data_IF_100346360541
#
_entry.id   IF_100346360541
#
_cell.length_a   1.000
_cell.length_b   1.000
_cell.length_c   1.000
_cell.angle_alpha   90.00
_cell.angle_beta   90.00
_cell.angle_gamma   90.00
#
_symmetry.space_group_name_H-M   'P 1'
#
loop_
_entity.id
_entity.type
_entity.pdbx_description
1 polymer ?
#
# COMPACT_ATOMS: atom_id res chain seq x y z
N UNK A 1 4.70 -11.45 -4.14
CA UNK A 1 5.87 -11.43 -3.83
C UNK A 1 6.60 -10.06 -2.99
N UNK A 2 6.15 -8.78 -3.49
CA UNK A 2 6.60 -7.87 -2.86
C UNK A 2 6.72 -7.63 -1.40
N UNK A 3 5.59 -7.97 -0.48
CA UNK A 3 5.41 -8.09 1.00
C UNK A 3 6.57 -9.05 1.39
N UNK A 4 6.40 -10.32 1.09
CA UNK A 4 7.53 -10.80 1.46
C UNK A 4 9.05 -10.71 1.68
N UNK A 5 9.26 -10.14 0.37
CA UNK A 5 10.75 -9.73 0.18
C UNK A 5 10.58 -8.61 1.02
N UNK A 6 9.73 -7.60 1.31
CA UNK A 6 9.99 -6.80 2.46
C UNK A 6 10.52 -6.38 3.88
N UNK A 7 9.38 -7.73 4.44
CA UNK A 7 8.97 -8.09 5.38
C UNK A 7 10.14 -9.32 6.02
N UNK A 8 11.12 -10.09 4.76
CA UNK A 8 11.95 -10.89 4.98
C UNK A 8 13.61 -10.22 5.33
N UNK A 9 13.43 -8.89 4.71
CA UNK A 9 14.92 -8.38 4.28
C UNK A 9 15.77 -8.18 6.18
N UNK A 10 14.83 -8.23 6.78
CA UNK A 10 15.33 -8.09 8.06
C UNK A 10 16.44 -9.27 8.80
N UNK A 11 15.52 -10.80 7.99
CA UNK A 11 16.22 -12.08 8.66
C UNK A 11 17.06 -12.55 7.67
N UNK A 12 16.86 -11.98 6.29
CA UNK A 12 17.82 -12.30 4.99
C UNK A 12 19.26 -11.88 4.92
N UNK A 13 19.31 -9.87 6.25
CA UNK A 13 20.38 -9.53 6.52
C UNK A 13 21.01 -10.13 7.61
N UNK A 14 20.37 -10.73 8.31
CA UNK A 14 20.31 -10.97 9.91
C UNK A 14 21.66 -12.27 9.28
N UNK A 15 22.47 -12.56 10.29
CA UNK A 15 23.71 -13.33 10.15
C UNK A 15 23.24 -14.99 11.14
N UNK A 16 22.34 -15.12 11.00
CA UNK A 16 22.29 -16.05 11.85
C UNK A 16 21.25 -17.21 11.74
N UNK A 17 20.79 -18.26 12.00
CA UNK A 17 20.02 -19.37 11.31
C UNK A 17 18.91 -18.56 10.74
N UNK A 18 18.23 -18.08 11.41
CA UNK A 18 16.86 -17.64 10.66
C UNK A 18 16.87 -16.78 9.35
N UNK A 19 18.21 -16.32 9.56
CA UNK A 19 18.79 -16.53 7.62
C UNK A 19 19.21 -17.09 6.40
N UNK A 20 19.42 -18.86 7.04
CA UNK A 20 18.96 -19.68 5.97
C UNK A 20 18.03 -20.35 5.58
N UNK A 21 16.89 -20.31 6.70
CA UNK A 21 15.49 -20.89 6.58
C UNK A 21 14.44 -19.83 5.68
N UNK A 22 14.95 -18.16 5.93
CA UNK A 22 14.62 -17.69 4.80
C UNK A 22 14.86 -17.27 2.94
N UNK A 23 15.93 -17.74 3.45
CA UNK A 23 16.70 -17.41 2.23
C UNK A 23 16.06 -19.38 1.57
N UNK A 24 16.26 -20.12 1.90
CA UNK A 24 15.89 -21.80 1.66
C UNK A 24 14.22 -21.52 1.39
N UNK A 25 13.24 -20.89 1.93
CA UNK A 25 11.89 -20.20 1.40
C UNK A 25 11.93 -19.48 0.57
N UNK A 26 13.03 -18.51 -0.12
CA UNK A 26 12.74 -17.00 -0.84
C UNK A 26 13.69 -18.23 -2.01
N UNK A 27 14.70 -18.89 -2.19
CA UNK A 27 15.01 -19.80 -3.18
C UNK A 27 13.79 -20.80 -3.88
N UNK A 28 13.39 -21.32 -3.27
CA UNK A 28 12.07 -22.70 -3.37
C UNK A 28 11.30 -22.26 -3.81
N UNK A 29 10.55 -20.86 -3.57
CA UNK A 29 9.38 -20.05 -4.14
C UNK A 29 9.54 -19.37 -5.52
N UNK A 30 11.28 -18.93 -5.49
CA UNK A 30 11.19 -18.08 -6.61
C UNK A 30 10.93 -19.41 -7.66
N UNK A 31 12.39 -20.05 -7.51
CA UNK A 31 12.20 -21.67 -8.37
C UNK A 31 11.04 -22.18 -8.92
N UNK A 32 10.28 -21.83 -8.06
CA UNK A 32 8.78 -22.50 -8.23
C UNK A 32 8.20 -22.00 -9.20
N UNK A 33 8.09 -20.06 -9.21
CA UNK A 33 7.36 -19.64 -9.87
C UNK A 33 8.14 -19.71 -11.33
N UNK A 34 9.78 -19.60 -11.39
CA UNK A 34 9.94 -19.83 -12.72
C UNK A 34 9.75 -21.10 -13.57
N UNK A 35 9.44 -22.33 -12.90
CA UNK A 35 8.72 -23.11 -13.48
C UNK A 35 7.57 -23.00 -14.09
N UNK A 36 6.94 -22.39 -13.48
CA UNK A 36 5.19 -22.03 -13.44
C UNK A 36 5.31 -21.02 -14.49
N UNK A 37 6.34 -19.85 -14.88
CA UNK A 37 5.97 -19.09 -15.97
C UNK A 37 7.48 -19.81 -17.09
N UNK A 38 7.57 -20.69 -17.15
CA UNK A 38 8.59 -21.38 -18.31
C UNK A 38 8.22 -21.77 -19.63
N UNK A 39 7.04 -22.09 -19.64
CA UNK A 39 5.74 -22.14 -20.88
C UNK A 39 5.59 -21.11 -21.77
N UNK A 40 5.78 -19.85 -21.18
CA UNK A 40 5.29 -18.90 -21.55
C UNK A 40 6.07 -17.82 -21.92
N UNK A 41 7.24 -17.72 -20.93
CA UNK A 41 8.78 -17.41 -20.86
C UNK A 41 10.04 -17.76 -21.45
N UNK A 42 10.39 -18.93 -21.65
CA UNK A 42 11.60 -19.80 -21.82
C UNK A 42 12.65 -19.27 -22.01
N UNK A 43 13.29 -18.43 -22.74
CA UNK A 43 14.51 -17.83 -22.09
C UNK A 43 14.75 -17.07 -21.30
N UNK A 44 13.90 -16.36 -20.47
CA UNK A 44 14.25 -15.32 -19.26
C UNK A 44 14.43 -16.23 -18.04
N UNK A 45 13.24 -16.99 -17.97
CA UNK A 45 13.21 -18.00 -16.73
C UNK A 45 14.38 -19.03 -16.54
N UNK A 46 14.85 -19.69 -17.93
CA UNK A 46 16.02 -20.48 -18.51
C UNK A 46 17.02 -19.78 -17.68
N UNK A 47 17.76 -18.85 -18.42
CA UNK A 47 18.62 -17.50 -17.70
C UNK A 47 18.68 -17.17 -16.33
N UNK A 48 17.59 -17.13 -15.63
CA UNK A 48 17.48 -16.53 -14.48
C UNK A 48 18.22 -18.19 -13.32
N UNK A 49 17.42 -18.89 -13.93
CA UNK A 49 17.01 -20.26 -13.38
C UNK A 49 19.06 -20.47 -13.30
N UNK A 50 19.54 -20.90 -14.34
CA UNK A 50 21.10 -21.11 -14.30
C UNK A 50 21.72 -20.23 -13.01
N UNK A 51 21.61 -18.62 -13.11
CA UNK A 51 21.99 -17.80 -12.21
C UNK A 51 21.75 -18.70 -10.63
N UNK A 52 20.82 -19.75 -10.35
CA UNK A 52 19.97 -19.63 -9.03
C UNK A 52 21.09 -20.98 -8.66
N UNK A 53 20.96 -21.54 -7.51
CA UNK A 53 21.52 -22.95 -6.69
C UNK A 53 20.35 -23.82 -7.52
N UNK A 54 20.89 -24.81 -8.26
CA UNK A 54 19.80 -25.36 -8.92
C UNK A 54 20.32 -26.88 -9.12
N UNK A 55 19.38 -28.25 -9.50
CA UNK A 55 19.79 -29.49 -9.88
C UNK A 55 19.36 -29.48 -11.43
N UNK A 56 19.93 -30.51 -12.51
CA UNK A 56 19.78 -30.35 -13.57
C UNK A 56 20.45 -29.48 -14.45
N UNK A 57 20.37 -30.09 -16.06
CA UNK A 57 20.96 -29.20 -16.99
C UNK A 57 19.99 -28.02 -17.17
N UNK A 58 18.80 -28.10 -17.48
CA UNK A 58 17.70 -27.01 -18.06
C UNK A 58 16.33 -27.00 -16.94
N UNK A 59 15.84 -25.91 -17.05
CA UNK A 59 14.19 -25.92 -16.59
C UNK A 59 13.40 -26.45 -16.93
N UNK A 60 13.63 -26.33 -18.68
CA UNK A 60 12.96 -27.15 -19.60
C UNK A 60 12.75 -28.56 -18.40
N UNK A 61 13.52 -29.10 -18.30
CA UNK A 61 13.97 -30.82 -17.92
C UNK A 61 13.49 -30.95 -16.27
N UNK A 62 13.18 -30.06 -15.55
CA UNK A 62 12.29 -29.70 -14.28
C UNK A 62 11.28 -30.26 -13.90
N UNK A 63 11.05 -31.11 -13.38
CA UNK A 63 9.67 -31.34 -12.45
C UNK A 63 8.79 -30.08 -12.62
N UNK A 64 7.47 -30.34 -13.00
CA UNK A 64 6.73 -29.22 -13.03
C UNK A 64 6.33 -29.23 -11.37
N UNK A 65 5.59 -27.67 -10.51
CA UNK A 65 5.35 -27.93 -9.31
C UNK A 65 4.26 -28.44 -9.01
N UNK A 66 4.21 -29.04 -8.02
CA UNK A 66 2.45 -29.81 -7.92
C UNK A 66 2.30 -29.15 -6.49
N UNK A 67 0.71 -28.93 -6.42
CA UNK A 67 0.38 -28.70 -5.24
C UNK A 67 0.54 -29.69 -4.40
N UNK A 68 0.98 -29.17 -3.01
CA UNK A 68 0.92 -29.99 -2.03
C UNK A 68 0.10 -29.31 -0.58
N UNK A 69 -0.29 -29.81 0.21
CA UNK A 69 -1.60 -29.34 1.14
C UNK A 69 -0.72 -29.30 2.00
N UNK A 70 0.47 -30.08 2.29
CA UNK A 70 1.57 -29.72 3.49
C UNK A 70 1.94 -27.90 3.88
N UNK A 71 1.86 -27.36 2.33
CA UNK A 71 2.44 -26.15 2.58
C UNK A 71 0.97 -24.92 2.68
N UNK A 72 0.00 -25.68 2.41
CA UNK A 72 -1.49 -24.52 2.77
C UNK A 72 -1.12 -24.25 4.55
N UNK A 73 -1.65 -23.06 4.65
CA UNK A 73 -1.57 -22.48 5.92
C UNK A 73 -2.36 -21.55 6.07
N UNK A 74 -3.58 -21.88 5.62
CA UNK A 74 -5.14 -21.04 5.99
C UNK A 74 -4.98 -20.11 7.34
N UNK A 75 -4.41 -20.50 7.96
CA UNK A 75 -5.03 -19.45 9.11
C UNK A 75 -3.75 -18.27 8.85
N UNK A 76 -2.33 -18.53 8.95
CA UNK A 76 -1.64 -17.94 9.02
C UNK A 76 -1.18 -16.62 7.48
N UNK A 77 -2.37 -17.29 6.70
CA UNK A 77 -2.44 -16.51 5.39
C UNK A 77 -3.62 -15.54 5.58
N UNK A 78 -4.75 -15.93 6.60
CA UNK A 78 -5.59 -14.96 7.15
C UNK A 78 -5.50 -14.17 8.08
N UNK A 79 -4.16 -14.04 8.97
CA UNK A 79 -3.84 -13.29 9.98
C UNK A 79 -2.93 -12.45 8.90
N UNK A 80 -1.87 -12.91 8.08
CA UNK A 80 -1.32 -11.94 7.19
C UNK A 80 -1.78 -10.94 6.49
N UNK A 81 -3.25 -11.61 5.68
CA UNK A 81 -4.13 -10.91 4.70
C UNK A 81 -4.30 -9.59 5.68
N UNK A 82 -4.92 -10.02 7.33
CA UNK A 82 -5.48 -8.52 7.91
C UNK A 82 -4.28 -7.67 8.37
N UNK A 83 -3.05 -8.22 8.43
CA UNK A 83 -1.89 -7.12 8.47
C UNK A 83 -1.55 -6.16 7.83
N UNK A 84 -1.66 -6.91 6.23
CA UNK A 84 -1.83 -5.70 4.84
C UNK A 84 -2.63 -5.46 4.63
N UNK A 85 -4.04 -5.57 5.11
CA UNK A 85 -4.76 -4.56 5.16
C UNK A 85 -4.93 -3.30 6.09
N UNK A 86 -4.36 -3.26 7.11
CA UNK A 86 -4.42 -2.81 8.01
C UNK A 86 -2.90 -2.09 8.14
N UNK A 87 -2.07 -2.41 7.22
CA UNK A 87 -0.91 -1.12 6.83
C UNK A 87 -1.08 -0.77 5.49
N UNK A 88 -1.89 -0.81 4.39
CA UNK A 88 -2.40 -0.33 3.24
C UNK A 88 -3.48 0.86 3.30
N UNK A 89 -4.47 0.87 4.80
CA UNK A 89 -5.28 1.38 4.91
C UNK A 89 -4.56 2.72 5.63
N UNK A 90 -3.76 2.42 6.53
CA UNK A 90 -2.96 3.24 7.04
C UNK A 90 -2.02 3.93 6.69
N UNK A 91 -1.29 3.62 5.57
CA UNK A 91 -1.43 4.14 4.08
C UNK A 91 -1.68 5.12 3.43
N UNK A 92 -2.66 4.55 3.14
CA UNK A 92 -3.37 5.30 2.25
C UNK A 92 -4.06 6.79 3.15
N UNK A 93 -4.85 6.39 4.66
CA UNK A 93 -4.79 7.69 5.20
C UNK A 93 -4.04 8.62 5.23
N UNK A 94 -2.58 7.94 5.63
CA UNK A 94 -1.31 9.18 5.63
C UNK A 94 -0.98 9.73 4.33
N UNK A 95 -1.37 9.08 3.46
CA UNK A 95 -1.29 9.93 1.87
C UNK A 95 -2.25 10.72 1.57
N UNK A 96 -3.57 10.69 2.11
CA UNK A 96 -4.75 11.53 2.19
C UNK A 96 -4.47 12.92 3.52
N UNK A 97 -3.62 12.58 4.20
CA UNK A 97 -3.19 13.79 5.02
C UNK A 97 -1.75 14.33 4.99
N UNK A 98 -1.46 14.07 3.29
CA UNK A 98 -0.16 14.66 3.03
C UNK A 98 1.27 14.16 3.97
N UNK A 99 1.13 13.35 4.80
CA UNK A 99 2.03 13.25 6.21
C UNK A 99 3.02 12.89 5.70
N UNK A 100 4.35 13.17 5.67
CA UNK A 100 5.83 12.86 5.09
C UNK A 100 6.48 11.44 5.38
N UNK A 101 6.29 10.17 4.46
CA UNK A 101 7.30 9.05 4.78
C UNK A 101 7.97 8.90 6.18
N UNK A 102 8.88 9.74 5.95
CA UNK A 102 10.08 9.88 7.68
C UNK A 102 9.05 10.56 8.38
N UNK A 103 7.82 11.01 9.00
CA UNK A 103 7.07 10.92 10.06
C UNK A 103 6.87 10.05 10.75
N UNK A 104 7.51 9.36 12.13
CA UNK A 104 7.03 8.58 12.54
C UNK A 104 5.96 9.01 13.42
N UNK A 105 4.76 8.02 13.81
CA UNK A 105 3.68 8.34 14.86
C UNK A 105 3.75 6.53 15.13
N UNK A 106 2.72 7.23 16.82
CA UNK A 106 2.02 5.56 17.50
C UNK A 106 0.72 4.96 16.78
N UNK A 107 0.78 3.85 16.73
CA UNK A 107 -0.07 3.33 16.18
C UNK A 107 -1.07 2.52 16.71
N UNK A 108 -2.29 2.92 17.18
CA UNK A 108 -2.79 1.45 18.25
C UNK A 108 -3.85 0.48 16.94
N UNK A 109 -3.51 -0.05 17.30
CA UNK A 109 -4.50 -1.42 16.74
C UNK A 109 -5.50 -2.22 17.37
N UNK A 110 -6.91 -2.27 17.10
CA UNK A 110 -7.63 -3.03 17.64
C UNK A 110 -8.22 -4.03 17.02
N UNK A 111 -8.06 -5.52 16.95
CA UNK A 111 -8.56 -6.42 16.07
C UNK A 111 -10.01 -6.86 17.21
N UNK A 112 -11.32 -7.27 16.04
CA UNK A 112 -12.33 -7.23 16.38
C UNK A 112 -12.42 -8.73 17.41
N UNK A 113 -11.51 -9.91 17.23
CA UNK A 113 -11.85 -11.11 17.43
C UNK A 113 -11.21 -11.12 19.29
N UNK A 114 -10.69 -9.96 19.89
CA UNK A 114 -10.11 -10.16 21.11
C UNK A 114 -10.67 -8.95 22.02
N UNK A 115 -11.72 -8.17 21.44
CA UNK A 115 -12.34 -7.57 22.12
C UNK A 115 -14.23 -7.44 21.98
N UNK A 116 -14.43 -7.93 22.84
CA UNK A 116 -15.75 -7.65 23.24
C UNK A 116 -16.02 -6.57 22.61
N UNK A 117 -16.91 -6.02 21.62
CA UNK A 117 -16.95 -4.81 21.20
C UNK A 117 -17.61 -4.05 22.38
N UNK A 118 -17.33 -3.37 23.51
CA UNK A 118 -18.21 -3.04 24.67
C UNK A 118 -17.11 -1.54 24.92
N UNK A 119 -17.93 -0.27 24.64
CA UNK A 119 -17.39 0.82 24.49
C UNK A 119 -15.98 1.58 24.60
N UNK A 120 -15.76 1.81 22.93
CA UNK A 120 -14.68 2.61 23.25
C UNK A 120 -13.64 3.02 23.60
N UNK A 121 -12.70 1.72 22.99
CA UNK A 121 -11.17 2.63 22.77
C UNK A 121 -11.25 3.34 21.84
N UNK A 122 -12.06 4.78 22.20
CA UNK A 122 -11.61 6.26 21.57
C UNK A 122 -10.52 6.93 22.04
N UNK A 123 -9.73 7.17 21.44
CA UNK A 123 -8.53 8.17 21.82
C UNK A 123 -9.17 9.46 21.15
N UNK A 124 -9.08 10.61 22.00
CA UNK A 124 -9.90 12.08 21.69
C UNK A 124 -8.82 12.91 20.49
N UNK A 125 -9.26 13.35 19.65
CA UNK A 125 -8.08 13.73 18.59
C UNK A 125 -7.17 12.46 17.62
N UNK A 126 -7.26 11.35 17.82
CA UNK A 126 -7.02 10.21 16.81
C UNK A 126 -8.17 10.01 15.62
N UNK A 127 -7.05 10.17 14.51
CA UNK A 127 -7.69 9.59 13.27
C UNK A 127 -8.22 7.81 13.24
N UNK A 128 -9.11 8.04 13.08
CA UNK A 128 -9.76 6.48 13.16
C UNK A 128 -10.06 5.75 11.61
N UNK A 129 -9.22 4.39 11.51
CA UNK A 129 -9.13 4.01 10.23
C UNK A 129 -9.74 2.59 10.44
N UNK A 130 -11.01 2.30 10.13
CA UNK A 130 -11.88 1.07 10.21
C UNK A 130 -11.36 0.55 9.07
N UNK A 131 -11.25 -1.08 9.44
CA UNK A 131 -10.66 -2.14 8.41
C UNK A 131 -12.05 -3.62 8.44
N UNK A 132 -12.48 -4.60 7.50
CA UNK A 132 -12.92 -5.72 8.02
C UNK A 132 -12.84 -5.74 9.34
N UNK A 133 -11.65 -6.54 10.03
CA UNK A 133 -11.45 -6.88 10.84
C UNK A 133 -10.36 -6.47 11.66
N UNK A 134 -10.39 -4.74 12.06
CA UNK A 134 -9.88 -4.07 13.09
C UNK A 134 -9.84 -2.79 12.80
N UNK A 135 -9.64 -1.90 13.83
CA UNK A 135 -9.37 -0.70 14.14
C UNK A 135 -8.66 -0.12 14.42
N UNK A 136 -8.08 0.82 13.43
CA UNK A 136 -6.55 1.71 13.87
C UNK A 136 -6.73 3.19 14.60
N UNK A 137 -6.00 3.44 15.43
CA UNK A 137 -5.75 4.84 15.67
C UNK A 137 -4.79 5.01 15.82
N UNK A 138 -4.40 6.41 15.17
CA UNK A 138 -3.49 7.32 15.07
C UNK A 138 -3.00 8.58 15.57
N UNK A 139 -2.76 9.38 17.06
CA UNK A 139 -3.03 10.32 17.44
C UNK A 139 -2.64 11.36 16.02
N UNK A 140 -3.43 12.84 16.00
CA UNK A 140 -3.66 13.74 15.04
C UNK A 140 -2.20 14.61 15.21
N UNK A 141 -2.42 14.67 16.94
CA UNK A 141 -0.83 15.73 17.30
C UNK A 141 0.34 15.03 16.64
N UNK A 142 0.92 13.48 16.79
CA UNK A 142 1.59 12.70 16.03
C UNK A 142 2.18 12.85 14.40
N UNK A 143 1.09 13.19 13.81
CA UNK A 143 1.04 12.76 12.11
C UNK A 143 0.94 14.00 11.56
N UNK A 144 0.55 14.98 12.35
CA UNK A 144 0.50 16.46 11.64
C UNK A 144 1.09 17.74 12.43
N UNK A 145 2.13 18.42 11.59
CA UNK A 145 2.61 19.65 12.43
C UNK A 145 0.80 20.77 12.02
N UNK A 146 0.05 21.02 13.13
CA UNK A 146 -0.68 22.02 12.73
C UNK A 146 -0.41 23.06 12.04
N UNK A 147 0.30 23.08 12.56
CA UNK A 147 1.01 25.20 11.96
C UNK A 147 0.84 24.70 10.41
N UNK A 148 1.91 24.15 10.26
CA UNK A 148 2.42 23.85 8.95
C UNK A 148 1.40 23.50 8.18
N UNK A 149 0.26 22.66 8.13
CA UNK A 149 -0.59 22.14 7.47
C UNK A 149 -2.50 23.12 7.60
N UNK A 150 -1.87 23.80 8.58
CA UNK A 150 -2.99 25.10 8.30
C UNK A 150 -2.25 26.17 7.51
N UNK A 151 -1.38 26.37 7.59
CA UNK A 151 -0.43 27.71 6.46
C UNK A 151 -0.57 26.82 5.22
N UNK A 152 -0.86 25.50 4.76
CA UNK A 152 -0.67 24.69 3.62
C UNK A 152 -2.84 24.89 3.19
N UNK A 153 -3.04 24.66 3.68
CA UNK A 153 -4.49 24.81 3.54
C UNK A 153 -4.94 26.20 3.47
N UNK A 154 -5.08 27.14 3.89
CA UNK A 154 -5.26 28.82 4.12
C UNK A 154 -4.45 28.58 2.38
N UNK A 155 -3.43 28.09 2.06
CA UNK A 155 -2.81 29.11 0.92
C UNK A 155 -3.23 28.18 -0.42
N UNK A 156 -3.99 27.14 0.11
CA UNK A 156 -4.66 25.74 -1.34
C UNK A 156 -6.30 26.42 -1.00
N UNK A 157 -6.80 27.06 -0.27
CA UNK A 157 -8.09 28.14 -0.08
C UNK A 157 -7.79 29.20 -1.10
N UNK A 158 -6.97 30.70 -0.83
CA UNK A 158 -6.67 31.54 -1.21
C UNK A 158 -6.11 31.30 -2.83
N UNK A 159 -5.57 29.97 -3.21
CA UNK A 159 -5.88 29.65 -4.45
C UNK A 159 -7.12 29.34 -5.26
N UNK A 160 -7.89 28.73 -4.68
CA UNK A 160 -9.21 28.06 -5.04
C UNK A 160 -9.73 29.48 -4.87
N UNK A 161 -10.14 29.92 -4.25
CA UNK A 161 -11.11 31.48 -4.14
C UNK A 161 -10.35 32.12 -5.07
N UNK A 162 -8.91 32.63 -5.85
CA UNK A 162 -8.86 33.48 -6.79
C UNK A 162 -9.04 32.45 -8.04
N UNK A 163 -8.92 31.34 -8.19
CA UNK A 163 -9.96 30.74 -9.15
C UNK A 163 -11.20 30.93 -9.31
N UNK A 164 -12.00 30.44 -8.54
CA UNK A 164 -13.58 30.72 -8.40
C UNK A 164 -13.51 32.58 -8.85
N UNK A 165 -13.38 33.42 -8.30
CA UNK A 165 -13.03 34.54 -8.46
C UNK A 165 -12.71 34.95 -10.00
N UNK A 166 -12.23 34.51 -10.59
CA UNK A 166 -11.42 34.54 -11.89
C UNK A 166 -12.52 33.86 -12.97
N UNK A 167 -13.19 32.34 -12.68
CA UNK A 167 -14.00 31.82 -13.63
C UNK A 167 -15.93 32.73 -13.38
N UNK A 168 -15.93 33.54 -12.07
CA UNK A 168 -17.27 34.67 -11.62
C UNK A 168 -16.81 35.41 -12.66
N UNK A 169 -15.96 35.91 -12.54
CA UNK A 169 -15.39 37.31 -13.39
C UNK A 169 -15.81 37.35 -14.88
N UNK A 170 -15.71 35.82 -15.61
CA UNK A 170 -15.45 35.39 -16.77
C UNK A 170 -16.50 35.41 -17.28
N UNK A 171 -17.25 34.50 -16.53
CA UNK A 171 -18.63 34.35 -16.47
C UNK A 171 -19.87 35.83 -16.32
N UNK A 172 -19.52 37.09 -15.43
CA UNK A 172 -19.82 37.53 -15.77
C UNK A 172 -19.28 39.30 -16.73
N UNK A 173 -18.56 38.41 -17.40
CA UNK A 173 -18.43 39.38 -18.21
C UNK A 173 -19.15 38.95 -19.65
N UNK A 174 -20.39 39.84 -20.32
CA UNK A 174 -20.86 40.01 -21.47
C UNK A 174 -20.28 39.57 -22.73
N UNK A 175 -19.13 40.31 -22.92
CA UNK A 175 -18.48 39.85 -24.01
C UNK A 175 -17.66 38.43 -24.20
N UNK A 176 -17.46 38.03 -22.92
CA UNK A 176 -17.03 35.92 -23.16
C UNK A 176 -18.26 35.18 -23.24
N UNK A 177 -19.57 36.02 -22.33
CA UNK A 177 -20.66 34.97 -22.24
C UNK A 177 -21.73 35.03 -23.64
N UNK A 178 -21.23 36.63 -24.23
CA UNK A 178 -22.00 36.01 -25.94
C UNK A 178 -21.09 35.53 -26.99
N UNK A 179 -20.18 36.07 -26.56
CA UNK A 179 -18.66 35.43 -28.06
C UNK A 179 -18.20 33.98 -27.96
N UNK A 180 -18.11 33.56 -26.61
CA UNK A 180 -17.78 31.85 -26.11
C UNK A 180 -19.14 30.81 -26.65
N UNK A 181 -18.16 29.57 -27.47
CA UNK A 181 -18.92 28.78 -27.71
C UNK A 181 -19.55 28.16 -26.53
N UNK A 182 -20.75 27.39 -26.47
CA UNK A 182 -22.66 27.02 -25.35
C UNK A 182 -21.25 26.45 -24.95
N UNK A 183 -20.63 25.41 -25.14
CA UNK A 183 -19.37 24.29 -24.64
C UNK A 183 -19.06 24.37 -23.72
N UNK A 184 -18.03 25.53 -24.18
CA UNK A 184 -17.08 26.65 -23.05
C UNK A 184 -17.78 27.48 -22.08
N UNK A 185 -19.25 27.87 -22.16
CA UNK A 185 -19.43 28.84 -21.18
C UNK A 185 -19.87 27.74 -20.21
N UNK A 186 -20.69 26.12 -20.49
CA UNK A 186 -21.38 25.32 -19.75
C UNK A 186 -20.38 24.52 -19.07
N UNK A 187 -19.20 24.74 -19.77
CA UNK A 187 -17.97 23.80 -19.25
C UNK A 187 -16.94 25.00 -18.03
N UNK A 188 -17.66 26.38 -17.61
CA UNK A 188 -16.93 27.25 -17.07
C UNK A 188 -17.83 27.02 -15.61
N UNK A 189 -19.45 26.93 -15.72
CA UNK A 189 -20.48 26.95 -14.59
C UNK A 189 -20.32 25.67 -13.89
#
# INVERSE_FOLDING_TARGET
>A
CVWYIELAKTRLMAKDETSVGARQVLVWTFTSILKLMHPFMPYITEEIWQTMPHEGEALMAADYPKYNEKYAYPQAEAEMHRIMEAIRAIRNRRAEMNVPPSRRAKVYVAYASEVEVGEAFSIPGAVTIVTADAKVYIPMDELVDKEAELKRLNKELETAQKQLDQVNAKLNNPGFTGKAPANVVEGAR
#
